data_IF_877429408422
#
_entry.id   IF_877429408422
#
_cell.length_a   1.000
_cell.length_b   1.000
_cell.length_c   1.000
_cell.angle_alpha   90.00
_cell.angle_beta   90.00
_cell.angle_gamma   90.00
#
_symmetry.space_group_name_H-M   'P 1'
#
loop_
_entity.id
_entity.type
_entity.pdbx_description
1 polymer ?
#
# COMPACT_ATOMS: atom_id res chain seq x y z
N UNK A 1 0.90 10.01 -24.63
CA UNK A 1 0.49 9.61 -23.13
C UNK A 1 0.49 8.08 -23.22
N UNK A 2 1.60 6.96 -22.60
CA UNK A 2 1.07 5.35 -22.71
C UNK A 2 -0.20 5.12 -21.31
N UNK A 3 -1.13 4.72 -22.04
CA UNK A 3 -2.41 4.42 -21.08
C UNK A 3 -1.97 3.50 -19.71
N UNK A 4 -2.05 4.20 -18.18
CA UNK A 4 -1.56 3.43 -17.77
C UNK A 4 -1.33 2.03 -17.29
N UNK A 5 -2.62 0.71 -18.24
CA UNK A 5 -2.69 -0.48 -18.07
C UNK A 5 -1.55 -1.33 -18.95
N UNK A 6 -0.79 0.01 -19.45
CA UNK A 6 -0.18 -0.53 -21.06
C UNK A 6 1.37 -0.10 -20.58
N UNK A 7 1.68 0.72 -19.44
CA UNK A 7 3.08 0.91 -18.74
C UNK A 7 3.57 -0.28 -18.48
N UNK A 8 4.81 -0.30 -18.38
CA UNK A 8 5.85 -1.52 -17.47
C UNK A 8 5.12 -1.30 -15.78
N UNK A 9 5.02 -2.37 -15.34
CA UNK A 9 4.25 -2.53 -14.19
C UNK A 9 5.06 -1.04 -12.94
N UNK A 10 4.55 -1.13 -11.85
CA UNK A 10 5.81 -0.45 -11.00
C UNK A 10 5.33 -1.61 -9.70
N UNK A 11 6.49 -1.55 -9.06
CA UNK A 11 6.58 -2.59 -8.05
C UNK A 11 6.22 -1.80 -6.72
N UNK A 12 5.30 -2.26 -6.00
CA UNK A 12 4.73 -2.00 -4.72
C UNK A 12 5.33 -3.13 -3.86
N UNK A 13 5.95 -3.01 -2.53
CA UNK A 13 6.67 -3.64 -1.70
C UNK A 13 5.57 -3.65 -0.38
N UNK A 14 5.10 -4.88 0.04
CA UNK A 14 4.71 -5.43 1.64
C UNK A 14 5.50 -5.55 2.00
N UNK A 15 5.96 -4.86 3.64
CA UNK A 15 7.18 -5.17 4.37
C UNK A 15 6.32 -5.88 5.99
N UNK A 16 5.17 -5.68 5.91
CA UNK A 16 3.89 -6.03 7.48
C UNK A 16 4.39 -7.60 7.01
N UNK A 17 4.68 -8.48 8.68
CA UNK A 17 4.72 -9.45 8.39
C UNK A 17 3.13 -10.41 8.26
N UNK A 18 2.28 -10.03 9.05
CA UNK A 18 1.15 -10.60 9.24
C UNK A 18 0.25 -10.06 7.69
N UNK A 19 0.79 -9.58 6.99
CA UNK A 19 0.11 -9.03 5.66
C UNK A 19 0.60 -10.41 5.16
N UNK A 20 0.77 -10.93 5.07
CA UNK A 20 1.45 -12.19 4.10
C UNK A 20 0.28 -13.20 3.78
N UNK A 21 -0.36 -13.57 4.86
CA UNK A 21 -1.51 -14.88 4.21
C UNK A 21 -2.99 -13.96 3.64
N UNK A 22 -3.19 -12.36 3.96
CA UNK A 22 -4.30 -11.88 3.89
C UNK A 22 -3.64 -11.43 2.30
N UNK A 23 -2.35 -11.14 1.76
CA UNK A 23 -2.14 -10.48 0.66
C UNK A 23 -2.29 -11.98 -0.61
N UNK A 24 -1.58 -12.84 0.08
CA UNK A 24 -2.05 -14.34 -1.23
C UNK A 24 -3.41 -14.47 -1.00
N UNK A 25 -3.99 -14.40 0.06
CA UNK A 25 -5.65 -14.77 -0.49
C UNK A 25 -6.84 -13.99 -1.34
N UNK A 26 -6.16 -12.98 -0.38
CA UNK A 26 -7.34 -11.55 -1.36
C UNK A 26 -7.40 -11.38 -2.54
N UNK A 27 -8.85 -11.29 -3.29
CA UNK A 27 -8.54 -11.35 -5.17
C UNK A 27 -8.51 -9.42 -4.41
N UNK A 28 -8.91 -8.85 -3.46
CA UNK A 28 -8.61 -7.47 -3.75
C UNK A 28 -7.91 -7.03 -2.21
N UNK A 29 -6.08 -6.33 -2.31
CA UNK A 29 -5.36 -6.26 -1.41
C UNK A 29 -5.14 -4.44 -1.47
N UNK A 30 -4.90 -3.90 -0.16
CA UNK A 30 -4.53 -2.60 0.12
C UNK A 30 -3.14 -2.38 0.98
N UNK A 31 -2.13 -1.43 -0.12
CA UNK A 31 -1.05 -1.23 0.53
C UNK A 31 -0.66 0.09 1.00
N UNK A 32 0.43 0.68 1.09
CA UNK A 32 0.56 2.16 1.66
C UNK A 32 1.59 2.67 1.23
N UNK A 33 1.70 3.95 0.71
CA UNK A 33 2.99 4.16 0.38
C UNK A 33 3.29 5.62 1.01
N UNK A 34 4.39 6.35 0.96
CA UNK A 34 4.95 7.55 1.41
C UNK A 34 4.79 8.51 0.07
N UNK A 35 4.15 9.90 0.68
CA UNK A 35 4.15 10.75 -0.66
C UNK A 35 5.19 10.85 -1.27
N UNK A 36 6.82 10.44 -0.79
CA UNK A 36 7.81 10.40 -1.33
C UNK A 36 7.60 9.07 -2.76
N UNK A 37 7.39 7.92 -2.25
CA UNK A 37 7.00 6.83 -2.94
C UNK A 37 6.73 7.11 -3.92
N UNK A 38 5.02 7.61 -3.67
CA UNK A 38 4.38 7.96 -4.59
C UNK A 38 4.72 8.91 -5.49
N UNK A 39 5.25 10.04 -5.28
CA UNK A 39 5.63 10.74 -6.01
C UNK A 39 6.79 10.19 -7.13
N UNK A 40 7.29 8.75 -6.51
CA UNK A 40 8.77 8.38 -7.79
C UNK A 40 7.94 7.52 -8.55
N UNK A 41 6.98 6.43 -7.80
CA UNK A 41 6.92 6.04 -8.21
C UNK A 41 5.67 6.33 -9.89
N UNK A 42 4.78 7.25 -8.93
CA UNK A 42 3.59 7.96 -9.91
C UNK A 42 2.77 6.61 -10.27
N UNK A 43 2.48 6.13 -9.51
CA UNK A 43 1.02 5.34 -9.38
C UNK A 43 -0.24 5.78 -9.44
N UNK A 44 -0.87 5.86 -10.76
CA UNK A 44 -2.74 5.65 -10.48
C UNK A 44 -2.90 4.78 -10.55
N UNK A 45 -4.65 4.59 -10.59
CA UNK A 45 -5.90 3.92 -11.36
C UNK A 45 -5.26 3.55 -12.31
N UNK A 46 -5.55 1.87 -12.65
CA UNK A 46 -5.23 1.47 -13.92
C UNK A 46 -3.93 0.97 -14.13
N UNK A 47 -2.92 0.85 -13.48
CA UNK A 47 -1.15 0.88 -13.26
C UNK A 47 -1.17 -0.70 -13.15
N UNK A 48 -0.41 -1.61 -14.08
CA UNK A 48 -0.45 -2.59 -13.33
C UNK A 48 0.94 -2.36 -12.41
N UNK A 49 0.69 -3.60 -11.24
CA UNK A 49 1.65 -3.30 -10.07
C UNK A 49 2.72 -5.19 -10.27
N UNK A 50 3.70 -4.91 -10.19
CA UNK A 50 4.48 -5.93 -9.48
C UNK A 50 4.55 -6.14 -7.83
N UNK A 51 4.06 -6.74 -7.93
CA UNK A 51 3.53 -7.01 -5.95
C UNK A 51 4.72 -7.54 -5.37
N UNK A 52 5.32 -6.92 -4.35
CA UNK A 52 6.39 -7.82 -3.82
C UNK A 52 6.16 -7.88 -2.31
N UNK A 53 6.56 -9.12 -2.01
CA UNK A 53 6.08 -9.51 -0.38
C UNK A 53 7.64 -9.56 0.28
N UNK A 54 8.07 -8.40 0.94
CA UNK A 54 9.43 -8.47 1.17
C UNK A 54 10.35 -8.39 -0.26
N UNK A 55 11.40 -8.96 -0.51
CA UNK A 55 11.70 -9.35 -1.35
C UNK A 55 11.31 -10.71 -2.58
N UNK A 56 10.45 -11.33 -2.12
CA UNK A 56 9.67 -12.24 -2.56
C UNK A 56 8.68 -11.54 -3.45
N UNK A 57 8.53 -11.66 -5.26
CA UNK A 57 7.53 -11.45 -6.11
C UNK A 57 6.49 -12.19 -5.92
N UNK A 58 5.61 -11.71 -5.20
CA UNK A 58 4.10 -12.63 -5.22
C UNK A 58 3.09 -12.77 -6.41
N UNK A 59 3.28 -11.59 -7.47
CA UNK A 59 2.74 -11.66 -8.29
C UNK A 59 2.22 -10.03 -8.90
N UNK A 60 0.80 -10.31 -9.74
CA UNK A 60 0.77 -8.99 -10.41
C UNK A 60 -0.31 -8.44 -10.42
N UNK A 61 -0.74 -7.12 -9.88
CA UNK A 61 -1.65 -6.46 -9.99
C UNK A 61 -2.28 -5.60 -10.61
N UNK A 62 -3.40 -4.93 -10.33
CA UNK A 62 -3.64 -3.68 -11.38
C UNK A 62 -4.45 -2.76 -9.60
N UNK A 63 -4.17 -1.59 -9.79
CA UNK A 63 -4.18 -0.33 -8.84
C UNK A 63 -5.38 0.44 -9.53
N UNK A 64 -6.02 -0.15 -8.57
CA UNK A 64 -8.08 -0.19 -8.61
C UNK A 64 -8.26 1.41 -7.92
N UNK A 65 -7.40 1.78 -6.87
CA UNK A 65 -7.48 3.04 -6.04
C UNK A 65 -6.65 3.50 -5.67
N UNK A 66 -6.07 5.09 -5.86
CA UNK A 66 -4.86 5.71 -5.36
C UNK A 66 -5.51 7.03 -4.45
N UNK A 67 -5.46 6.97 -3.20
CA UNK A 67 -6.40 8.10 -2.06
C UNK A 67 -5.41 8.48 -1.53
N UNK A 68 -5.52 9.95 -0.63
CA UNK A 68 -4.36 10.36 1.06
C UNK A 68 -5.41 9.53 1.87
N UNK A 69 -4.66 9.66 2.56
CA UNK A 69 -4.80 9.12 3.75
C UNK A 69 -3.50 9.72 5.04
N UNK A 70 -4.62 9.72 6.74
CA UNK A 70 -3.56 9.91 7.29
C UNK A 70 -4.04 9.31 8.55
N UNK A 71 -3.00 9.14 10.14
CA UNK A 71 -3.24 7.75 11.11
C UNK A 71 -4.42 7.71 11.37
N UNK A 72 -4.59 9.18 11.46
CA UNK A 72 -6.09 9.35 12.21
C UNK A 72 -7.72 8.53 11.31
N UNK A 73 -7.33 8.69 9.93
CA UNK A 73 -8.46 8.25 9.13
C UNK A 73 -8.26 6.21 9.23
N UNK A 74 -7.59 6.11 9.53
CA UNK A 74 -7.23 4.25 9.73
C UNK A 74 -8.55 3.85 10.53
N UNK A 75 -8.83 3.02 9.92
CA UNK A 75 -10.44 2.44 10.86
C UNK A 75 -10.08 0.71 11.19
N UNK A 76 -10.59 0.35 11.58
CA UNK A 76 -10.46 -1.00 12.04
C UNK A 76 -10.47 -1.73 11.20
N UNK A 77 -11.49 -1.80 9.96
CA UNK A 77 -11.72 -2.50 9.03
C UNK A 77 -9.91 -2.12 7.99
N UNK A 78 -9.77 -1.25 7.68
CA UNK A 78 -8.40 -1.27 7.95
C UNK A 78 -7.43 -2.21 7.86
N UNK A 79 -7.29 -2.15 8.94
CA UNK A 79 -5.88 -3.01 10.66
C UNK A 79 -6.68 -4.49 9.93
N UNK A 80 -7.69 -4.97 9.79
CA UNK A 80 -8.42 -6.60 9.50
C UNK A 80 -7.63 -6.81 8.04
N UNK A 81 -7.81 -6.02 7.35
CA UNK A 81 -7.42 -6.61 6.05
C UNK A 81 -6.63 -6.50 5.53
N UNK A 82 -5.56 -5.66 5.82
CA UNK A 82 -4.45 -5.70 5.87
C UNK A 82 -3.74 -6.31 6.59
N UNK A 83 -4.39 -7.28 7.35
CA UNK A 83 -3.62 -8.41 8.29
C UNK A 83 -3.03 -7.83 9.87
N UNK A 84 -3.20 -6.59 10.45
CA UNK A 84 -3.04 -6.26 11.22
C UNK A 84 -3.65 -6.58 12.73
N UNK A 85 -3.44 -6.47 13.92
CA UNK A 85 -3.93 -7.18 14.84
C UNK A 85 -5.25 -6.07 15.21
N UNK A 86 -4.68 -4.90 15.08
CA UNK A 86 -5.79 -3.55 15.63
C UNK A 86 -4.96 -2.49 15.09
N UNK A 87 -6.08 -1.48 14.74
CA UNK A 87 -5.39 0.10 14.54
C UNK A 87 -4.27 0.28 15.14
N UNK A 88 -4.07 0.29 16.31
CA UNK A 88 -2.73 0.86 17.11
C UNK A 88 -1.22 0.18 16.65
N UNK A 89 -1.51 -0.73 16.35
CA UNK A 89 -0.48 -2.18 15.44
C UNK A 89 -0.25 -1.55 14.15
N UNK A 90 -1.30 -1.38 13.43
CA UNK A 90 -0.86 -0.67 11.90
C UNK A 90 -0.90 0.92 12.18
N UNK A 91 -1.10 1.49 13.01
CA UNK A 91 -0.35 3.03 12.67
C UNK A 91 1.35 3.13 13.57
N UNK A 92 1.36 2.22 14.58
CA UNK A 92 2.49 1.90 14.94
C UNK A 92 3.47 1.75 13.76
N UNK A 93 3.19 0.85 13.12
CA UNK A 93 3.43 0.50 11.95
C UNK A 93 4.07 1.13 10.27
N UNK A 94 2.90 1.92 10.34
CA UNK A 94 2.72 2.58 9.39
C UNK A 94 3.58 3.98 9.69
N UNK A 95 3.64 4.34 10.87
CA UNK A 95 4.96 5.69 11.85
C UNK A 95 5.75 4.80 11.12
N UNK A 96 6.53 3.89 11.44
CA UNK A 96 7.62 3.10 11.43
C UNK A 96 8.30 2.98 10.24
N UNK A 97 7.63 2.86 8.90
CA UNK A 97 7.88 2.53 7.78
C UNK A 97 7.93 3.31 7.46
N UNK A 98 6.40 3.72 6.60
CA UNK A 98 5.72 4.51 5.61
C UNK A 98 5.77 6.06 5.76
N UNK A 99 5.66 6.48 7.00
CA UNK A 99 5.74 7.54 7.26
C UNK A 99 7.75 8.15 8.16
N UNK A 100 8.02 7.08 7.75
CA UNK A 100 9.70 7.12 8.73
C UNK A 100 10.19 8.63 7.92
N UNK A 101 10.87 9.22 8.64
CA UNK A 101 11.55 10.71 8.22
C UNK A 101 10.20 11.58 8.84
N UNK A 102 9.07 11.70 8.85
CA UNK A 102 8.09 12.93 8.46
C UNK A 102 8.40 13.79 10.30
N UNK A 103 8.52 14.68 9.99
CA UNK A 103 8.90 15.52 10.98
C UNK A 103 7.29 15.61 12.23
N UNK A 104 6.35 15.30 11.71
CA UNK A 104 5.20 15.09 12.54
C UNK A 104 4.32 14.36 11.77
N UNK A 105 4.12 12.78 12.28
CA UNK A 105 3.94 11.87 11.75
C UNK A 105 2.17 11.18 11.91
N UNK A 106 1.60 11.79 12.82
CA UNK A 106 -0.20 12.51 13.03
C UNK A 106 -0.31 13.07 12.35
N UNK A 107 0.02 14.38 11.79
CA UNK A 107 -0.47 15.27 10.17
C UNK A 107 0.67 14.77 9.17
N UNK A 108 1.44 13.68 9.12
CA UNK A 108 1.27 13.85 7.69
C UNK A 108 0.61 12.78 6.65
N UNK A 109 0.59 13.07 6.05
CA UNK A 109 -0.29 12.30 4.79
C UNK A 109 0.49 11.07 3.77
N UNK A 110 -0.18 10.24 3.76
CA UNK A 110 0.28 8.74 2.90
C UNK A 110 -0.87 8.44 2.49
N UNK A 111 -0.38 7.48 1.32
CA UNK A 111 -1.30 7.15 0.32
C UNK A 111 -1.57 5.77 0.69
N UNK A 112 -3.18 4.94 0.40
CA UNK A 112 -3.68 3.79 -0.14
C UNK A 112 -3.81 3.59 -1.11
N UNK A 113 -3.03 2.13 -1.08
CA UNK A 113 -3.48 1.84 -2.96
C UNK A 113 -4.20 0.71 -2.88
N UNK A 114 -5.18 0.71 -3.20
CA UNK A 114 -6.27 -0.18 -3.43
C UNK A 114 -5.76 -1.02 -4.91
N UNK A 115 -5.43 -2.38 -4.95
CA UNK A 115 -5.40 -3.54 -5.93
C UNK A 115 -6.18 -5.02 -6.06
N UNK A 116 -6.43 -5.16 -7.21
CA UNK A 116 -6.73 -6.63 -7.65
C UNK A 116 -5.95 -7.51 -7.68
N UNK A 117 -5.93 -8.44 -8.34
CA UNK A 117 -4.72 -9.71 -8.83
C UNK A 117 -5.06 -9.98 -10.25
N UNK A 118 -4.03 -9.91 -11.05
CA UNK A 118 -4.12 -9.91 -12.53
C UNK A 118 -3.97 -11.94 -12.78
#
# INVERSE_FOLDING_TARGET
MIPPNVAPPKTVVVHYPGAEEKLRKQYVYQTYLSEEDLGRLKVVPGNRLLVKFQDEIVGEGQAILVEPMTLERVTPYDAMISGYENTEAMRKHLSATVLKGAKKPSAAEFYRVLFRWL
#
